data_IF_672469593200
#
_entry.id   IF_672469593200
#
_cell.length_a   1.000
_cell.length_b   1.000
_cell.length_c   1.000
_cell.angle_alpha   90.00
_cell.angle_beta   90.00
_cell.angle_gamma   90.00
#
_symmetry.space_group_name_H-M   'P 1'
#
loop_
_entity.id
_entity.type
_entity.pdbx_description
1 polymer ?
#
# COMPACT_ATOMS: atom_id res chain seq x y z
N UNK A 1 -2.39 -9.83 10.87
CA UNK A 1 -3.16 -10.18 12.35
C UNK A 1 -3.53 -8.98 12.66
N UNK A 2 -4.90 -9.19 13.46
CA UNK A 2 -5.71 -8.27 14.11
C UNK A 2 -4.45 -7.53 15.41
N UNK A 3 -4.80 -6.15 15.80
CA UNK A 3 -4.18 -4.84 16.84
C UNK A 3 -4.49 -5.60 17.66
N UNK A 4 -5.41 -6.53 18.39
CA UNK A 4 -5.68 -6.77 19.19
C UNK A 4 -4.81 -7.66 19.83
N UNK A 5 -4.54 -8.95 19.06
CA UNK A 5 -3.68 -9.74 19.07
C UNK A 5 -1.94 -9.89 19.20
N UNK A 6 -1.53 -8.34 18.27
CA UNK A 6 -0.52 -8.22 17.91
C UNK A 6 0.81 -8.10 19.11
N UNK A 7 0.30 -7.60 20.96
CA UNK A 7 1.18 -7.55 20.94
C UNK A 7 2.63 -8.31 21.57
N UNK A 8 2.26 -9.47 21.52
CA UNK A 8 3.03 -10.45 22.37
C UNK A 8 4.52 -10.27 20.95
N UNK A 9 3.81 -10.50 19.96
CA UNK A 9 4.86 -10.69 18.27
C UNK A 9 5.51 -9.62 18.28
N UNK A 10 4.51 -8.15 18.41
CA UNK A 10 5.36 -7.04 18.24
C UNK A 10 6.96 -7.13 19.11
N UNK A 11 6.23 -7.34 20.92
CA UNK A 11 7.45 -7.19 21.65
C UNK A 11 8.77 -8.09 21.74
N UNK A 12 8.50 -9.54 20.58
CA UNK A 12 9.41 -10.17 19.90
C UNK A 12 10.39 -10.20 18.53
N UNK A 13 9.62 -8.49 18.00
CA UNK A 13 10.24 -8.60 16.94
C UNK A 13 11.20 -7.25 17.01
N UNK A 14 10.28 -6.07 17.49
CA UNK A 14 10.74 -4.83 18.58
C UNK A 14 12.89 -4.97 18.95
N UNK A 15 13.06 -5.84 19.46
CA UNK A 15 14.59 -6.15 19.88
C UNK A 15 15.13 -6.16 18.81
N UNK A 16 14.72 -6.95 17.78
CA UNK A 16 15.41 -6.44 16.50
C UNK A 16 15.48 -6.01 15.05
N UNK A 17 14.63 -4.74 15.50
CA UNK A 17 14.36 -3.45 14.73
C UNK A 17 13.21 -4.05 13.44
N UNK A 18 12.51 -5.05 13.94
CA UNK A 18 11.64 -5.22 13.04
C UNK A 18 9.79 -4.52 13.39
N UNK A 19 9.72 -3.66 12.05
CA UNK A 19 8.72 -3.33 12.26
C UNK A 19 7.31 -3.79 12.07
N UNK A 20 6.12 -4.38 12.55
CA UNK A 20 5.29 -5.36 12.19
C UNK A 20 4.14 -4.26 11.54
N UNK A 21 4.11 -4.25 9.86
CA UNK A 21 3.02 -3.11 9.30
C UNK A 21 1.98 -3.62 9.50
N UNK A 22 0.77 -2.73 9.88
CA UNK A 22 -0.88 -2.74 10.05
C UNK A 22 -1.45 -2.47 8.69
N UNK A 23 -2.42 -3.27 8.53
CA UNK A 23 -3.45 -3.31 7.56
C UNK A 23 -4.62 -2.11 7.72
N UNK A 24 -4.79 -1.41 7.16
CA UNK A 24 -6.40 -0.56 7.25
C UNK A 24 -7.25 -0.49 5.81
N UNK A 25 -8.73 -0.74 6.35
CA UNK A 25 -9.61 -0.44 5.49
C UNK A 25 -10.77 0.19 5.40
N UNK A 26 -11.57 1.00 4.59
CA UNK A 26 -12.18 1.90 5.06
C UNK A 26 -13.35 1.54 5.58
N UNK A 27 -13.73 0.33 5.90
CA UNK A 27 -14.74 0.32 6.91
C UNK A 27 -14.10 0.07 8.74
N UNK A 28 -12.86 -0.03 8.75
CA UNK A 28 -12.25 -0.13 10.00
C UNK A 28 -13.52 1.18 10.60
N UNK A 29 -13.69 1.01 12.18
CA UNK A 29 -13.91 2.16 12.95
C UNK A 29 -12.68 3.43 13.17
N UNK A 30 -13.46 4.06 13.83
CA UNK A 30 -12.78 5.18 14.74
C UNK A 30 -11.51 4.41 15.27
N UNK A 31 -11.84 4.18 16.71
CA UNK A 31 -11.71 3.34 17.39
C UNK A 31 -10.27 2.53 17.72
N UNK A 32 -10.82 1.76 16.17
CA UNK A 32 -9.86 0.81 16.00
C UNK A 32 -8.73 1.41 14.63
N UNK A 33 -8.85 2.72 14.35
CA UNK A 33 -7.78 3.17 13.26
C UNK A 33 -6.79 3.51 14.57
N UNK A 34 -7.59 4.54 15.43
CA UNK A 34 -6.65 4.77 16.65
C UNK A 34 -6.07 3.94 17.40
N UNK A 35 -6.34 2.88 17.73
CA UNK A 35 -5.41 1.75 18.01
C UNK A 35 -4.46 0.90 17.30
N UNK A 36 -4.53 0.93 16.05
CA UNK A 36 -3.74 0.58 15.37
C UNK A 36 -2.53 1.44 15.05
N UNK A 37 -2.95 3.10 14.76
CA UNK A 37 -2.24 4.14 14.73
C UNK A 37 -0.81 4.75 15.82
N UNK A 38 -1.74 4.11 17.34
CA UNK A 38 -0.89 4.38 18.45
C UNK A 38 0.24 2.90 19.07
N UNK A 39 0.08 1.93 18.17
CA UNK A 39 1.21 0.78 17.94
C UNK A 39 1.69 1.18 16.31
N UNK A 40 0.94 1.28 15.29
CA UNK A 40 2.22 0.71 14.32
C UNK A 40 3.10 1.64 14.65
N UNK A 41 4.28 1.21 13.26
CA UNK A 41 5.39 1.79 12.78
C UNK A 41 5.77 1.61 11.79
N UNK A 42 6.94 2.13 10.66
CA UNK A 42 7.06 2.16 9.95
C UNK A 42 6.49 2.92 8.52
N UNK A 43 5.24 2.26 8.41
CA UNK A 43 3.99 2.99 7.14
C UNK A 43 2.67 2.09 7.81
N UNK A 44 1.50 3.16 7.22
CA UNK A 44 0.19 2.25 7.40
C UNK A 44 -0.36 1.58 6.45
N UNK A 45 -0.38 0.70 5.71
CA UNK A 45 -1.03 -0.18 4.34
C UNK A 45 -2.55 -0.07 4.27
N UNK A 46 -2.19 0.90 3.25
CA UNK A 46 -3.57 1.17 2.92
C UNK A 46 -4.46 -0.22 1.90
N UNK A 47 -5.59 -0.85 2.14
CA UNK A 47 -6.24 -1.81 1.90
C UNK A 47 -6.80 -0.90 0.45
N UNK A 48 -6.47 -0.57 -0.36
CA UNK A 48 -7.80 0.08 -1.05
C UNK A 48 -8.47 -1.12 -1.78
N UNK A 49 -10.07 -1.38 -1.51
CA UNK A 49 -10.97 -2.24 -1.99
C UNK A 49 -11.16 -2.05 -3.46
N UNK A 50 -10.39 -2.06 -4.32
CA UNK A 50 -10.27 -1.69 -5.97
C UNK A 50 -11.25 -3.65 -5.69
N UNK A 51 -12.34 -3.37 -6.53
CA UNK A 51 -13.47 -4.21 -5.88
C UNK A 51 -12.72 -5.70 -6.20
N UNK A 52 -13.31 -6.61 -5.14
CA UNK A 52 -12.76 -7.92 -5.25
C UNK A 52 -13.27 -8.74 -6.39
N UNK A 53 -13.96 -8.05 -7.64
CA UNK A 53 -14.29 -8.79 -8.59
C UNK A 53 -14.52 -7.95 -9.67
N UNK A 54 -13.66 -8.72 -11.14
CA UNK A 54 -13.98 -8.72 -12.24
C UNK A 54 -14.13 -7.04 -12.50
N UNK A 55 -12.66 -6.10 -13.49
CA UNK A 55 -12.95 -5.32 -14.45
C UNK A 55 -13.09 -4.32 -14.07
N UNK A 56 -12.92 -3.05 -13.60
CA UNK A 56 -13.52 -1.32 -13.70
C UNK A 56 -12.01 -0.97 -13.74
N UNK A 57 -12.02 -0.31 -14.99
CA UNK A 57 -10.94 0.51 -15.25
C UNK A 57 -10.35 1.48 -14.44
N UNK A 58 -11.45 1.78 -13.70
CA UNK A 58 -11.40 3.65 -12.56
C UNK A 58 -11.21 3.06 -11.58
N UNK A 59 -10.57 3.62 -10.76
CA UNK A 59 -9.55 3.48 -9.66
C UNK A 59 -10.99 4.26 -8.69
N UNK A 60 -11.10 3.63 -7.71
CA UNK A 60 -11.70 4.32 -6.79
C UNK A 60 -11.19 5.27 -5.68
N UNK A 61 -12.08 6.57 -5.80
CA UNK A 61 -11.73 7.68 -4.76
C UNK A 61 -11.54 7.26 -3.32
N UNK A 62 -9.94 6.88 -3.18
CA UNK A 62 -9.60 6.73 -1.56
C UNK A 62 -9.66 8.20 -0.87
N UNK A 63 -9.75 9.43 -1.23
CA UNK A 63 -8.75 10.56 -0.24
C UNK A 63 -9.66 10.98 0.70
N UNK A 64 -11.10 10.67 0.72
CA UNK A 64 -11.94 10.04 2.14
C UNK A 64 -11.16 9.41 3.16
N UNK A 65 -10.90 8.13 2.56
CA UNK A 65 -10.08 7.41 3.44
C UNK A 65 -9.28 7.68 3.77
N UNK A 66 -8.32 8.28 3.25
CA UNK A 66 -6.94 8.67 3.28
C UNK A 66 -6.88 9.96 4.45
N UNK A 67 -7.82 10.92 3.84
CA UNK A 67 -8.05 11.87 4.78
C UNK A 67 -8.37 11.53 6.23
N UNK A 68 -9.44 10.58 6.90
CA UNK A 68 -9.71 9.85 7.62
C UNK A 68 -8.52 9.21 8.47
N UNK A 69 -7.54 8.77 7.64
CA UNK A 69 -6.40 8.12 8.19
C UNK A 69 -5.76 9.18 8.65
N UNK A 70 -5.80 9.77 8.21
CA UNK A 70 -4.81 11.17 8.22
C UNK A 70 -5.14 11.77 9.91
N UNK A 71 -5.80 11.52 9.98
CA UNK A 71 -6.84 12.38 11.31
C UNK A 71 -6.33 11.75 12.62
N UNK A 72 -5.46 10.33 12.63
CA UNK A 72 -5.41 9.22 13.67
C UNK A 72 -3.95 8.99 13.60
N UNK A 73 -3.11 9.40 12.39
CA UNK A 73 -1.71 9.02 12.19
C UNK A 73 -1.06 10.16 10.93
N UNK A 74 0.46 9.84 11.71
CA UNK A 74 1.28 10.56 11.03
C UNK A 74 2.62 9.84 9.93
N UNK A 75 2.10 8.14 9.93
CA UNK A 75 2.93 7.51 9.42
C UNK A 75 3.11 7.57 7.96
N UNK A 76 3.86 7.28 7.49
CA UNK A 76 3.68 7.08 5.73
C UNK A 76 2.76 6.37 5.69
N UNK A 77 1.86 6.52 4.18
CA UNK A 77 0.64 5.34 3.96
C UNK A 77 1.20 5.15 3.28
N UNK A 78 1.04 3.57 2.57
CA UNK A 78 1.24 3.11 1.16
C UNK A 78 0.31 2.42 0.76
N UNK A 79 -0.41 2.42 -0.15
CA UNK A 79 -1.43 1.40 -0.66
C UNK A 79 -1.60 0.62 -1.58
N UNK A 80 -2.01 -0.16 -1.27
CA UNK A 80 -2.21 -1.55 -1.83
C UNK A 80 -3.47 -2.25 -2.43
N UNK A 81 -3.71 -3.30 -2.89
CA UNK A 81 -4.50 -3.89 -3.41
C UNK A 81 -5.42 -3.61 -4.69
N UNK A 82 -5.16 -3.75 -5.72
CA UNK A 82 -5.58 -3.78 -7.21
C UNK A 82 -4.69 -2.76 -7.59
N UNK A 83 -3.84 -2.30 -7.72
CA UNK A 83 -2.61 -1.37 -8.61
C UNK A 83 -2.05 -2.25 -9.32
N UNK A 84 -2.40 -2.01 -10.92
CA UNK A 84 -1.36 -2.74 -12.16
C UNK A 84 -1.25 -1.72 -12.99
N UNK A 85 -1.01 -0.77 -12.83
CA UNK A 85 -0.68 0.14 -13.99
C UNK A 85 0.06 1.12 -13.89
N UNK A 86 1.14 1.86 -14.11
CA UNK A 86 1.46 3.16 -13.92
C UNK A 86 0.69 4.95 -13.51
N UNK A 87 -0.63 4.87 -14.25
CA UNK A 87 -1.24 5.68 -14.47
C UNK A 87 -1.99 5.81 -13.02
N UNK A 88 -2.65 4.03 -13.05
CA UNK A 88 -2.59 3.97 -11.34
C UNK A 88 -2.44 4.52 -10.12
N UNK A 89 -0.85 3.91 -10.05
CA UNK A 89 0.68 4.63 -9.24
C UNK A 89 0.35 6.20 -9.35
N UNK A 90 0.29 6.39 -10.50
CA UNK A 90 0.37 8.08 -10.45
C UNK A 90 -0.66 8.46 -9.22
N UNK A 91 -1.73 8.48 -9.58
CA UNK A 91 -3.00 8.58 -9.26
C UNK A 91 -3.10 8.64 -8.08
N UNK A 92 -2.67 7.49 -7.46
CA UNK A 92 -1.98 7.17 -5.91
C UNK A 92 -1.36 8.15 -5.27
N UNK A 93 -0.16 8.59 -5.83
CA UNK A 93 0.99 8.91 -5.23
C UNK A 93 1.10 10.49 -5.05
N UNK A 94 0.02 11.41 -5.65
CA UNK A 94 -0.30 12.56 -5.51
C UNK A 94 -0.86 12.95 -4.13
N UNK A 95 -1.49 11.49 -3.05
CA UNK A 95 -1.91 11.68 -1.77
C UNK A 95 -1.07 10.91 -0.64
N UNK A 96 -0.10 9.83 -0.95
CA UNK A 96 0.57 8.71 -0.22
C UNK A 96 1.67 8.61 -0.99
N UNK A 97 2.55 8.52 0.27
CA UNK A 97 3.97 8.27 0.24
C UNK A 97 4.66 6.71 -0.42
N UNK A 98 3.47 5.88 -0.61
CA UNK A 98 4.01 4.27 -1.55
C UNK A 98 2.38 4.04 -1.82
N UNK A 99 2.69 3.42 -2.98
CA UNK A 99 2.19 2.49 -3.50
C UNK A 99 2.93 1.13 -3.97
N UNK A 100 1.84 0.09 -3.34
CA UNK A 100 2.50 -1.13 -3.22
C UNK A 100 1.59 -2.49 -4.38
N UNK A 101 2.93 -2.86 -5.34
CA UNK A 101 2.25 -3.76 -6.53
C UNK A 101 2.72 -4.87 -6.56
N UNK A 102 1.73 -6.05 -5.99
CA UNK A 102 1.45 -7.30 -5.77
C UNK A 102 1.74 -7.79 -7.28
N UNK A 103 0.34 -8.60 -7.50
CA UNK A 103 -0.41 -9.81 -8.72
C UNK A 103 0.18 -9.13 -10.09
N UNK A 104 0.19 -7.94 -10.54
CA UNK A 104 0.68 -7.08 -11.63
C UNK A 104 2.21 -7.34 -12.07
N UNK A 105 2.36 -7.64 -11.17
CA UNK A 105 4.25 -7.74 -11.18
C UNK A 105 4.44 -9.34 -11.51
N UNK A 106 3.60 -10.48 -10.25
CA UNK A 106 4.09 -12.03 -10.48
C UNK A 106 3.12 -12.38 -11.61
N UNK A 107 2.17 -11.68 -12.33
CA UNK A 107 1.67 -12.30 -13.59
C UNK A 107 2.55 -12.32 -14.67
N UNK A 108 3.55 -11.59 -14.66
CA UNK A 108 4.80 -11.17 -15.25
C UNK A 108 5.97 -12.10 -15.30
N UNK A 109 5.69 -12.35 -13.92
CA UNK A 109 7.48 -13.49 -13.36
C UNK A 109 6.59 -14.70 -13.30
N UNK A 110 5.17 -14.95 -13.95
CA UNK A 110 4.43 -16.34 -14.05
C UNK A 110 4.54 -16.95 -15.32
N UNK A 111 5.15 -17.65 -15.90
CA UNK A 111 4.93 -18.35 -17.03
C UNK A 111 4.85 -17.98 -18.39
N UNK A 112 5.72 -17.20 -18.32
CA UNK A 112 5.69 -16.38 -19.89
C UNK A 112 7.46 -16.75 -20.27
N UNK A 113 7.40 -16.94 -21.08
CA UNK A 113 9.22 -16.64 -21.78
C UNK A 113 9.21 -15.20 -21.59
N UNK A 114 10.89 -15.47 -21.56
CA UNK A 114 11.33 -14.19 -21.29
C UNK A 114 10.98 -13.32 -20.20
N UNK A 115 10.42 -13.96 -18.96
CA UNK A 115 9.62 -13.54 -17.77
C UNK A 115 10.58 -12.49 -17.24
N UNK A 116 11.72 -12.27 -17.15
CA UNK A 116 12.98 -11.24 -16.21
C UNK A 116 12.69 -10.22 -17.28
N UNK A 117 13.06 -10.23 -18.37
CA UNK A 117 12.94 -8.59 -19.65
C UNK A 117 11.91 -8.35 -19.64
N UNK A 118 10.21 -9.17 -19.50
CA UNK A 118 8.81 -8.18 -19.37
C UNK A 118 8.83 -8.04 -18.07
N UNK A 119 9.07 -8.39 -16.69
CA UNK A 119 9.17 -7.72 -15.04
C UNK A 119 9.88 -6.72 -15.00
N UNK A 120 11.21 -6.63 -15.96
CA UNK A 120 11.98 -5.38 -15.79
C UNK A 120 11.07 -4.21 -16.74
N UNK A 121 10.62 -4.68 -17.97
CA UNK A 121 10.03 -3.64 -18.52
C UNK A 121 8.80 -2.91 -17.99
N UNK A 122 8.07 -3.84 -17.34
CA UNK A 122 7.13 -2.92 -16.42
C UNK A 122 7.16 -2.75 -14.98
N UNK A 123 8.49 -2.83 -14.63
CA UNK A 123 9.13 -2.06 -13.74
C UNK A 123 9.56 -0.40 -14.06
N UNK A 124 10.22 -0.43 -15.06
CA UNK A 124 10.56 0.47 -15.81
C UNK A 124 9.92 1.33 -16.09
N UNK A 125 8.15 0.95 -16.84
CA UNK A 125 7.20 1.57 -16.73
C UNK A 125 6.78 2.60 -15.88
N UNK A 126 6.90 2.40 -14.47
CA UNK A 126 6.43 2.80 -13.16
C UNK A 126 7.80 4.06 -13.05
N UNK A 127 8.74 3.62 -13.64
CA UNK A 127 9.91 4.57 -13.13
C UNK A 127 10.11 5.59 -14.17
N UNK A 128 9.52 5.94 -15.22
CA UNK A 128 9.69 7.28 -16.16
C UNK A 128 9.48 8.77 -15.68
N UNK A 129 9.08 8.91 -14.71
CA UNK A 129 9.13 10.15 -13.71
C UNK A 129 9.39 10.28 -11.92
N UNK A 130 9.66 8.98 -11.23
CA UNK A 130 10.05 8.91 -9.94
C UNK A 130 10.84 10.04 -9.71
N UNK A 131 11.94 10.94 -10.94
CA UNK A 131 13.00 11.55 -10.21
C UNK A 131 12.54 12.93 -10.36
N UNK A 132 10.84 13.04 -10.33
CA UNK A 132 10.21 14.58 -10.37
C UNK A 132 9.47 15.09 -9.20
N UNK A 133 9.63 13.95 -8.31
CA UNK A 133 9.02 14.74 -6.81
C UNK A 133 10.25 14.33 -5.55
N UNK A 134 11.01 14.43 -6.01
CA UNK A 134 12.01 14.45 -4.49
C UNK A 134 12.93 15.69 -4.19
N UNK A 135 12.57 16.45 -5.33
CA UNK A 135 13.13 18.06 -5.45
C UNK A 135 12.04 19.30 -5.25
N UNK A 136 11.61 19.45 -4.50
CA UNK A 136 10.58 20.43 -4.33
C UNK A 136 10.08 20.28 -2.70
#
# INVERSE_FOLDING_TARGET
MPVEASDELRAQLEPAGIHMIFMVTPNLSDARLQRIAAQAKGFLYLVSVLGTTGERSEMADISAFIARVRQHSTLPLAVGFGVGTPEQARHLWEQVEGVIIGSALARRLYDVDQAPIEAQRYLASFTDRVRNHAGA
#
